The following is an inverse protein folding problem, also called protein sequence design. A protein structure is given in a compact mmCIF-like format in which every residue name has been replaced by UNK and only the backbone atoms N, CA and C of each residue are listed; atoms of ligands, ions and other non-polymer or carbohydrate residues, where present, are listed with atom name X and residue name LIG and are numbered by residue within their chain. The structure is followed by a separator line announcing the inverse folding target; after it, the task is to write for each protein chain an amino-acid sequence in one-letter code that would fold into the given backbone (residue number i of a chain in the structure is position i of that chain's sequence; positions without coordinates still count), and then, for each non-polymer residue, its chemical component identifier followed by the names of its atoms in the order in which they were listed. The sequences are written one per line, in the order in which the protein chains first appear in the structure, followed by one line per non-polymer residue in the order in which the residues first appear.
data_IF_959252177602
#
_entry.id   IF_959252177602
#
_cell.length_a   1.000
_cell.length_b   1.000
_cell.length_c   1.000
_cell.angle_alpha   90.00
_cell.angle_beta   90.00
_cell.angle_gamma   90.00
#
_symmetry.space_group_name_H-M   'P 1'
#
loop_
_entity.id
_entity.type
_entity.pdbx_description
1 polymer ?
#
# COMPACT_ATOMS: atom_id res chain seq x y z
N UNK A 1 2.55 12.81 -3.46
CA UNK A 1 1.51 11.60 -4.14
C UNK A 1 1.90 10.42 -3.75
N UNK A 2 0.80 9.58 -3.51
CA UNK A 2 1.00 8.76 -2.73
C UNK A 2 0.09 7.44 -3.81
N UNK A 3 0.79 6.01 -4.19
CA UNK A 3 0.41 5.43 -5.43
C UNK A 3 -0.02 4.29 -4.83
N UNK A 4 -1.11 3.78 -4.74
CA UNK A 4 -1.67 2.61 -4.29
C UNK A 4 -2.18 1.31 -4.94
N UNK A 5 -1.55 0.23 -5.01
CA UNK A 5 -1.49 -0.71 -5.30
C UNK A 5 -1.89 -2.54 -4.71
N UNK A 6 -1.56 -3.23 -5.54
CA UNK A 6 -2.34 -5.09 -4.92
C UNK A 6 -1.32 -5.43 -5.70
N UNK A 7 -0.13 -5.08 -6.56
CA UNK A 7 0.59 -6.04 -7.26
C UNK A 7 2.08 -5.55 -7.03
N UNK A 8 3.11 -6.77 -7.50
CA UNK A 8 4.63 -6.18 -7.13
C UNK A 8 4.78 -5.20 -8.25
N UNK A 9 4.13 -5.37 -9.70
CA UNK A 9 4.53 -4.64 -10.53
C UNK A 9 4.51 -2.66 -10.05
N UNK A 10 3.38 -2.39 -9.19
CA UNK A 10 2.70 -1.62 -8.93
C UNK A 10 3.97 -0.90 -7.72
N UNK A 11 4.27 -1.57 -7.21
CA UNK A 11 5.11 -1.29 -6.15
C UNK A 11 6.30 -0.83 -6.81
N UNK A 12 7.08 -1.69 -7.68
CA UNK A 12 8.21 -1.45 -8.55
C UNK A 12 8.07 -0.31 -8.76
N UNK A 13 7.26 0.40 -9.83
CA UNK A 13 6.77 1.54 -10.44
C UNK A 13 6.86 2.85 -9.27
N UNK A 14 6.33 2.44 -8.38
CA UNK A 14 5.84 3.11 -7.13
C UNK A 14 7.78 3.53 -6.84
N UNK A 15 8.86 2.54 -7.00
CA UNK A 15 9.86 3.09 -6.31
C UNK A 15 10.32 3.22 -6.97
N UNK A 16 10.31 2.96 -8.82
CA UNK A 16 11.01 3.70 -9.56
C UNK A 16 10.92 5.14 -9.90
N UNK A 17 9.88 5.01 -8.98
CA UNK A 17 9.29 7.06 -9.41
C UNK A 17 9.85 7.72 -8.11
N UNK A 18 9.92 7.38 -6.93
CA UNK A 18 10.26 7.86 -5.89
C UNK A 18 9.05 8.17 -5.07
N UNK A 19 8.13 7.44 -5.62
CA UNK A 19 6.54 8.11 -5.14
C UNK A 19 6.07 6.96 -4.00
N UNK A 20 5.50 7.61 -2.94
CA UNK A 20 5.29 6.62 -1.55
C UNK A 20 3.99 6.14 -2.03
N UNK A 21 4.06 4.35 -1.69
CA UNK A 21 3.25 3.48 -1.87
C UNK A 21 2.57 2.60 -0.68
N UNK A 22 1.20 2.50 -0.93
CA UNK A 22 0.78 1.55 -0.12
C UNK A 22 0.34 0.25 -0.58
N UNK A 23 0.63 -0.30 -0.39
CA UNK A 23 -0.10 -1.97 -0.74
C UNK A 23 -1.08 -2.06 0.05
N UNK A 24 -2.03 -2.69 -1.06
CA UNK A 24 -3.55 -2.98 -0.97
C UNK A 24 -3.39 -4.71 -0.71
N UNK A 25 -3.57 -5.32 0.06
CA UNK A 25 -3.09 -6.68 0.30
C UNK A 25 -4.13 -7.65 -0.01
N UNK A 26 -5.65 -7.62 0.40
CA UNK A 26 -6.17 -8.37 0.10
C UNK A 26 -7.23 -8.84 -1.11
N UNK A 27 -6.47 -8.13 -2.52
CA UNK A 27 -6.22 -8.71 -3.59
C UNK A 27 -5.53 -9.29 -4.45
N UNK A 28 -4.13 -9.56 -3.53
CA UNK A 28 -2.98 -9.66 -4.48
C UNK A 28 -2.75 -10.75 -4.87
N UNK A 29 -2.04 -11.26 -5.46
CA UNK A 29 -1.96 -12.96 -6.14
C UNK A 29 -0.30 -12.59 -5.89
N UNK A 30 0.60 -11.90 -5.33
CA UNK A 30 1.77 -12.08 -5.09
C UNK A 30 2.02 -12.28 -3.42
N UNK A 31 2.29 -13.65 -3.36
CA UNK A 31 2.23 -14.22 -2.12
C UNK A 31 3.14 -13.63 -1.56
N UNK A 32 4.35 -13.79 -1.48
CA UNK A 32 4.98 -13.05 -0.46
C UNK A 32 5.89 -11.39 -0.32
N UNK A 33 4.20 -11.16 -0.51
CA UNK A 33 4.78 -9.55 -0.93
C UNK A 33 4.99 -8.94 0.45
N UNK A 34 4.35 -9.56 1.41
CA UNK A 34 5.78 -8.74 2.64
C UNK A 34 7.05 -9.19 3.01
N UNK A 35 7.79 -10.06 2.28
CA UNK A 35 9.15 -9.92 1.97
C UNK A 35 9.67 -9.31 1.02
N UNK A 36 8.63 -8.94 0.09
CA UNK A 36 9.46 -8.12 -0.73
C UNK A 36 9.52 -6.41 -0.75
N UNK A 37 8.55 -6.32 0.54
CA UNK A 37 8.73 -4.63 0.34
C UNK A 37 8.99 -3.95 1.80
N UNK A 38 9.40 -2.96 2.20
CA UNK A 38 10.27 -2.28 3.35
C UNK A 38 9.22 -2.58 4.34
N UNK A 39 9.31 -2.72 5.90
CA UNK A 39 8.25 -2.30 6.71
C UNK A 39 7.79 -1.72 6.70
N UNK A 40 8.47 -0.05 6.45
CA UNK A 40 7.67 1.13 6.62
C UNK A 40 6.44 1.25 5.75
N UNK A 41 6.30 0.49 4.78
CA UNK A 41 5.25 0.94 3.83
C UNK A 41 3.80 0.18 4.18
N UNK A 42 3.28 1.15 4.19
CA UNK A 42 1.71 0.86 4.24
C UNK A 42 1.02 0.17 4.26
N UNK A 43 0.46 -0.92 4.68
CA UNK A 43 -0.45 -1.61 4.13
C UNK A 43 -1.73 -1.83 4.46
N UNK A 44 -2.87 -2.00 3.86
CA UNK A 44 -4.32 -2.13 4.18
C UNK A 44 -4.44 -3.47 3.41
N UNK A 45 -5.83 -3.81 4.36
CA UNK A 45 -6.40 -4.69 3.27
C UNK A 45 -7.19 -4.64 2.68
N UNK A 46 -7.96 -3.80 2.00
CA UNK A 46 -8.34 -3.57 1.31
C UNK A 46 -9.10 -1.56 0.98
N UNK A 47 -9.72 -1.46 -0.09
CA UNK A 47 -9.47 0.07 -0.43
C UNK A 47 -10.69 1.00 0.97
N UNK A 48 -11.33 0.20 1.73
CA UNK A 48 -12.06 0.71 2.86
C UNK A 48 -11.22 0.80 3.89
N UNK A 49 -10.04 -0.11 4.45
CA UNK A 49 -9.72 0.66 5.57
C UNK A 49 -8.66 1.06 5.13
N UNK A 50 -8.11 1.39 3.57
CA UNK A 50 -7.62 2.72 3.17
C UNK A 50 -8.32 4.06 3.69
N UNK A 51 -9.71 3.87 3.46
CA UNK A 51 -10.31 5.20 3.53
C UNK A 51 -10.50 5.86 4.59
N UNK A 52 -10.49 4.54 6.08
CA UNK A 52 -10.73 4.47 7.02
C UNK A 52 -9.14 5.27 7.83
N UNK A 53 -8.00 4.95 6.69
CA UNK A 53 -6.76 5.47 7.52
C UNK A 53 -6.62 7.14 7.01
N UNK A 54 -7.13 7.58 6.19
CA UNK A 54 -7.41 8.89 6.03
C UNK A 54 -8.18 9.80 6.83
N UNK A 55 -9.39 8.97 6.96
CA UNK A 55 -10.55 9.48 8.38
C UNK A 55 -10.34 9.40 9.41
N UNK A 56 -9.55 8.71 10.11
CA UNK A 56 -9.38 8.79 11.39
C UNK A 56 -8.52 9.86 12.20
N UNK A 57 -7.78 10.09 11.49
CA UNK A 57 -6.91 10.89 12.39
C UNK A 57 -7.15 11.93 13.23
N UNK A 58 -7.80 12.52 12.37
CA UNK A 58 -8.14 13.75 13.67
C UNK A 58 -9.47 14.16 13.70
N UNK A 59 -10.04 13.22 13.73
CA UNK A 59 -10.90 13.78 14.29
C UNK A 59 -10.45 13.30 15.40
N UNK A 60 -10.26 13.54 16.19
CA UNK A 60 -10.00 13.92 17.65
C UNK A 60 -10.54 14.54 17.89
#
# INVERSE_FOLDING_TARGET
FVFCGDSRYDYEVAMASNIEFIMIYGYTEWKNWREGIPRDIVCVRNFRELLELQRSPHEA
#
